data_IF_303751084081
#
_entry.id   IF_303751084081
#
_cell.length_a   1.000
_cell.length_b   1.000
_cell.length_c   1.000
_cell.angle_alpha   90.00
_cell.angle_beta   90.00
_cell.angle_gamma   90.00
#
_symmetry.space_group_name_H-M   'P 1'
#
loop_
_entity.id
_entity.type
_entity.pdbx_description
1 polymer ?
#
# COMPACT_ATOMS: atom_id res chain seq x y z
N UNK A 1 27.99 4.48 11.61
CA UNK A 1 27.20 4.75 10.26
C UNK A 1 26.17 3.96 10.30
N UNK A 2 24.87 4.29 10.80
CA UNK A 2 23.70 3.40 10.35
C UNK A 2 23.54 3.27 8.87
N UNK A 3 24.11 2.27 7.92
CA UNK A 3 23.09 1.90 6.93
C UNK A 3 21.90 1.99 7.17
N UNK A 4 21.08 2.75 6.30
CA UNK A 4 19.86 2.92 5.95
C UNK A 4 19.43 1.14 4.74
N UNK A 5 19.29 0.76 5.37
CA UNK A 5 19.03 -0.57 4.41
C UNK A 5 17.92 -0.17 3.36
N UNK A 6 18.00 -0.27 2.06
CA UNK A 6 16.83 0.07 1.53
C UNK A 6 16.07 -1.47 1.45
N UNK A 7 14.58 -1.33 2.33
CA UNK A 7 14.12 -2.23 1.75
C UNK A 7 13.03 -3.13 2.67
N UNK A 8 13.28 -2.78 3.96
CA UNK A 8 11.74 -3.60 4.73
C UNK A 8 11.56 -2.58 5.83
N UNK A 9 10.45 -2.20 5.73
CA UNK A 9 9.88 -1.38 6.56
C UNK A 9 9.10 -2.37 7.63
N UNK A 10 9.29 -2.32 9.17
CA UNK A 10 8.57 -3.09 9.99
C UNK A 10 7.18 -3.05 10.07
N UNK A 11 6.53 -3.09 9.21
CA UNK A 11 5.02 -2.69 9.65
C UNK A 11 4.12 -3.11 10.61
N UNK A 12 4.56 -4.30 11.32
CA UNK A 12 4.12 -4.40 12.67
C UNK A 12 4.16 -3.29 13.48
N UNK A 13 5.49 -3.14 13.56
CA UNK A 13 5.74 -2.16 14.80
C UNK A 13 4.72 -0.73 14.31
N UNK A 14 4.58 -0.24 13.04
CA UNK A 14 4.18 0.87 13.25
C UNK A 14 2.28 1.01 13.47
N UNK A 15 1.77 -0.73 13.20
CA UNK A 15 0.33 -0.85 13.65
C UNK A 15 0.51 -0.68 15.21
N UNK A 16 1.62 -0.36 16.24
CA UNK A 16 1.51 -0.34 17.88
C UNK A 16 1.97 1.26 17.64
N UNK A 17 2.15 2.24 16.77
CA UNK A 17 2.36 3.31 17.49
C UNK A 17 1.38 4.47 17.87
N UNK A 18 1.83 5.08 18.70
CA UNK A 18 1.03 5.81 19.41
C UNK A 18 -0.41 6.65 18.13
N UNK A 19 -0.07 7.16 16.88
CA UNK A 19 -0.85 7.74 16.17
C UNK A 19 -1.86 6.63 15.49
N UNK A 20 -1.61 5.59 15.72
CA UNK A 20 -2.70 4.62 15.16
C UNK A 20 -3.73 4.54 16.11
N UNK A 21 -3.58 4.72 17.28
CA UNK A 21 -4.00 4.30 18.40
C UNK A 21 -4.91 5.50 18.76
N UNK A 22 -4.59 6.69 18.65
CA UNK A 22 -4.94 8.25 18.68
C UNK A 22 -6.21 8.59 17.67
N UNK A 23 -5.57 8.57 16.35
CA UNK A 23 -5.98 9.58 15.79
C UNK A 23 -7.27 8.55 15.00
N UNK A 24 -8.53 9.60 14.48
CA UNK A 24 -9.48 8.69 13.99
C UNK A 24 -8.97 8.29 12.71
N UNK A 25 -10.11 7.07 12.28
CA UNK A 25 -9.67 6.52 10.64
C UNK A 25 -10.07 7.22 9.67
N UNK A 26 -11.43 7.93 10.02
CA UNK A 26 -11.24 8.92 9.19
C UNK A 26 -10.32 10.10 8.35
N UNK A 27 -9.00 9.75 9.02
CA UNK A 27 -7.78 10.82 8.86
C UNK A 27 -7.06 9.67 7.41
N UNK A 28 -6.69 8.58 8.31
CA UNK A 28 -6.33 7.87 6.89
C UNK A 28 -7.22 7.17 5.65
N UNK A 29 -8.35 7.51 5.81
CA UNK A 29 -9.22 7.33 4.51
C UNK A 29 -8.59 8.57 3.75
N UNK A 30 -8.50 10.12 4.59
CA UNK A 30 -8.87 11.03 3.90
C UNK A 30 -7.21 11.38 2.96
N UNK A 31 -6.32 10.72 4.04
CA UNK A 31 -5.14 10.22 3.33
C UNK A 31 -4.77 9.31 2.07
N UNK A 32 -5.90 8.03 2.13
CA UNK A 32 -5.85 7.46 1.42
C UNK A 32 -6.54 7.48 -0.24
N UNK A 33 -7.37 8.58 0.15
CA UNK A 33 -8.29 9.41 -1.00
C UNK A 33 -6.41 10.28 -1.90
N UNK A 34 -6.06 10.98 -1.36
CA UNK A 34 -5.74 11.84 -1.61
C UNK A 34 -3.87 11.21 -2.31
N UNK A 35 -3.61 10.04 -1.68
CA UNK A 35 -2.49 9.67 -2.14
C UNK A 35 -3.27 8.65 -3.67
N UNK A 36 -4.15 8.14 -3.64
CA UNK A 36 -4.58 7.58 -4.70
C UNK A 36 -5.37 8.23 -5.96
N UNK A 37 -6.01 9.42 -5.63
CA UNK A 37 -5.86 10.50 -6.95
C UNK A 37 -4.34 11.01 -7.54
N UNK A 38 -3.97 10.99 -6.62
CA UNK A 38 -2.15 11.66 -6.97
C UNK A 38 -1.50 10.41 -7.99
N UNK A 39 -1.93 9.46 -7.35
CA UNK A 39 -1.10 7.99 -7.88
C UNK A 39 -1.83 7.87 -9.42
N UNK A 40 -3.08 8.22 -9.77
CA UNK A 40 -4.16 7.97 -11.02
C UNK A 40 -3.76 8.94 -12.14
N UNK A 41 -3.53 10.08 -11.47
CA UNK A 41 -2.83 11.13 -12.22
C UNK A 41 -1.49 10.86 -12.47
N UNK A 42 -0.56 10.70 -11.89
CA UNK A 42 0.82 10.06 -12.48
C UNK A 42 0.68 8.97 -13.64
N UNK A 43 0.00 7.88 -13.07
CA UNK A 43 0.28 6.57 -13.79
C UNK A 43 -0.79 6.69 -15.16
N UNK A 44 -1.53 7.54 -15.54
CA UNK A 44 -2.28 8.33 -16.58
C UNK A 44 -1.03 8.87 -17.07
N UNK A 45 -0.03 9.77 -17.01
CA UNK A 45 0.92 10.26 -17.85
C UNK A 45 1.73 9.37 -17.87
N UNK A 46 2.39 8.17 -17.52
CA UNK A 46 2.85 7.05 -18.03
C UNK A 46 2.63 6.51 -19.28
N UNK A 47 4.22 6.26 -20.21
CA UNK A 47 4.20 5.47 -21.37
C UNK A 47 3.78 4.05 -20.80
N UNK A 48 3.61 3.41 -22.08
CA UNK A 48 3.95 1.82 -22.26
C UNK A 48 5.25 1.42 -21.68
N UNK A 49 6.16 2.05 -22.32
CA UNK A 49 7.82 1.94 -21.99
C UNK A 49 8.22 2.21 -20.75
N UNK A 50 7.40 3.05 -19.89
CA UNK A 50 7.68 3.52 -18.60
C UNK A 50 7.39 2.41 -17.70
N UNK A 51 6.34 1.86 -17.75
CA UNK A 51 6.44 0.12 -16.85
C UNK A 51 6.77 -0.36 -16.96
N UNK A 52 8.05 -0.61 -18.10
CA UNK A 52 9.21 -1.25 -18.01
C UNK A 52 10.67 -1.35 -17.20
N UNK A 53 10.53 -0.04 -16.70
CA UNK A 53 11.00 0.24 -15.82
C UNK A 53 11.71 -0.43 -14.53
N UNK A 54 12.67 -0.69 -14.15
CA UNK A 54 13.04 -1.30 -13.03
C UNK A 54 13.08 -0.92 -11.60
N UNK A 55 13.14 -1.55 -10.74
CA UNK A 55 13.32 -1.15 -9.61
C UNK A 55 13.98 -2.50 -8.89
N UNK A 56 14.79 -2.58 -8.55
CA UNK A 56 15.36 -3.55 -6.58
C UNK A 56 14.46 -3.22 -5.59
N UNK A 57 13.52 -4.25 -5.19
CA UNK A 57 13.50 -4.34 -3.80
C UNK A 57 13.78 -5.32 -2.78
N UNK A 58 14.20 -5.57 -1.41
CA UNK A 58 14.69 -6.58 -1.08
C UNK A 58 13.99 -7.68 -0.69
N UNK A 59 12.85 -7.94 -0.91
CA UNK A 59 12.16 -9.29 -0.83
C UNK A 59 11.99 -9.84 -2.41
N UNK A 60 11.98 -9.12 -3.22
CA UNK A 60 11.34 -9.51 -4.39
C UNK A 60 12.46 -9.83 -5.77
N UNK A 61 13.47 -8.80 -5.29
CA UNK A 61 14.47 -8.58 -6.59
C UNK A 61 14.32 -7.58 -7.44
N UNK A 62 14.65 -8.03 -7.98
CA UNK A 62 14.62 -6.66 -9.49
C UNK A 62 13.01 -7.29 -10.33
N UNK A 63 12.18 -6.07 -10.15
CA UNK A 63 11.02 -5.90 -10.79
C UNK A 63 10.45 -4.40 -11.51
N UNK A 64 9.76 -5.40 -12.24
CA UNK A 64 9.21 -3.37 -13.60
C UNK A 64 8.30 -3.11 -12.61
N UNK A 65 8.18 -1.68 -12.79
CA UNK A 65 7.39 -0.84 -12.53
C UNK A 65 5.88 -1.29 -12.83
N UNK A 66 5.46 -2.07 -13.69
CA UNK A 66 4.15 -2.71 -13.80
C UNK A 66 4.19 -3.95 -12.95
N UNK A 67 5.11 -4.68 -12.37
CA UNK A 67 4.88 -5.89 -11.48
C UNK A 67 4.22 -5.08 -10.03
N UNK A 68 5.52 -4.21 -10.15
CA UNK A 68 5.18 -3.30 -8.39
C UNK A 68 3.32 -2.72 -8.30
N UNK A 69 2.98 -2.01 -9.54
CA UNK A 69 1.62 -1.33 -9.65
C UNK A 69 0.65 -3.07 -9.54
N UNK A 70 0.95 -3.89 -10.29
CA UNK A 70 -0.35 -4.88 -9.98
C UNK A 70 -0.02 -5.84 -8.39
N UNK A 71 1.22 -5.50 -7.66
CA UNK A 71 1.49 -5.89 -6.14
C UNK A 71 0.18 -4.70 -5.56
N UNK A 72 0.61 -3.72 -5.52
CA UNK A 72 0.06 -2.76 -4.87
C UNK A 72 -1.56 -2.91 -5.08
N UNK A 73 -2.31 -3.30 -6.56
CA UNK A 73 -3.45 -3.47 -6.74
C UNK A 73 -4.11 -4.77 -5.61
N UNK A 74 -3.24 -6.03 -5.39
CA UNK A 74 -3.28 -7.09 -4.86
C UNK A 74 -3.20 -6.71 -3.52
N UNK A 75 -2.24 -5.84 -2.97
CA UNK A 75 -2.82 -5.70 -1.70
C UNK A 75 -3.96 -5.12 -1.43
N UNK A 76 -4.49 -3.69 -1.97
CA UNK A 76 -5.73 -3.26 -1.36
C UNK A 76 -6.65 -4.37 -1.69
N UNK A 77 -6.55 -5.12 -1.99
CA UNK A 77 -8.03 -6.04 -2.55
C UNK A 77 -7.64 -7.15 -1.19
N UNK A 78 -6.46 -7.60 -0.91
CA UNK A 78 -6.19 -8.22 -0.09
C UNK A 78 -6.71 -8.20 1.47
N UNK A 79 -6.53 -6.70 1.99
CA UNK A 79 -7.09 -5.82 2.55
C UNK A 79 -8.25 -5.80 2.85
N UNK A 80 -9.19 -5.50 2.21
CA UNK A 80 -10.31 -4.92 2.05
C UNK A 80 -10.67 -6.24 2.17
N UNK A 81 -10.46 -7.55 1.88
CA UNK A 81 -10.94 -8.87 2.02
C UNK A 81 -11.00 -9.11 3.07
N UNK A 82 -9.62 -9.04 4.42
CA UNK A 82 -9.40 -9.45 5.30
C UNK A 82 -10.97 -8.85 6.28
N UNK A 83 -10.89 -7.29 6.28
CA UNK A 83 -12.08 -6.26 6.62
C UNK A 83 -13.73 -7.10 6.35
N UNK A 84 -13.95 -7.02 4.76
CA UNK A 84 -14.94 -8.20 4.58
C UNK A 84 -15.65 -8.77 5.42
N UNK A 85 -14.48 -9.99 5.62
CA UNK A 85 -14.23 -11.56 5.85
C UNK A 85 -14.70 -11.00 7.57
N UNK A 86 -14.24 -9.96 8.33
CA UNK A 86 -14.31 -9.91 9.71
C UNK A 86 -16.09 -9.71 9.95
N UNK A 87 -16.35 -7.95 9.25
CA UNK A 87 -17.48 -7.98 8.64
C UNK A 87 -18.37 -9.74 8.65
N UNK A 88 -18.50 -10.13 8.20
CA UNK A 88 -19.22 -11.58 7.57
C UNK A 88 -19.29 -12.50 9.23
N UNK A 89 -17.72 -12.09 9.40
CA UNK A 89 -17.83 -13.38 10.71
C UNK A 89 -18.45 -12.71 11.87
N UNK A 90 -18.63 -11.49 11.91
CA UNK A 90 -19.20 -11.01 13.23
C UNK A 90 -21.17 -10.77 12.75
N UNK A 91 -21.52 -11.14 11.32
CA UNK A 91 -22.80 -10.88 11.27
C UNK A 91 -23.09 -8.92 11.31
N UNK A 92 -21.84 -8.31 10.80
CA UNK A 92 -21.81 -6.94 10.91
C UNK A 92 -22.74 -6.47 9.57
N UNK A 93 -22.99 -5.59 9.10
CA UNK A 93 -23.68 -5.29 8.07
C UNK A 93 -22.94 -3.80 7.97
N UNK A 94 -22.46 -3.68 6.29
CA UNK A 94 -22.19 -2.44 5.86
C UNK A 94 -23.19 -1.30 5.58
#
# INVERSE_FOLDING_TARGET
>A
MTVWTRGNYREELWADLIDYEKLPVSNSLSLLGILHERFFVLLQGLTSEDYERTMQTAVLGVITLDVALQRWLWHHRHHAAQIENLLRAEGWKL
#
